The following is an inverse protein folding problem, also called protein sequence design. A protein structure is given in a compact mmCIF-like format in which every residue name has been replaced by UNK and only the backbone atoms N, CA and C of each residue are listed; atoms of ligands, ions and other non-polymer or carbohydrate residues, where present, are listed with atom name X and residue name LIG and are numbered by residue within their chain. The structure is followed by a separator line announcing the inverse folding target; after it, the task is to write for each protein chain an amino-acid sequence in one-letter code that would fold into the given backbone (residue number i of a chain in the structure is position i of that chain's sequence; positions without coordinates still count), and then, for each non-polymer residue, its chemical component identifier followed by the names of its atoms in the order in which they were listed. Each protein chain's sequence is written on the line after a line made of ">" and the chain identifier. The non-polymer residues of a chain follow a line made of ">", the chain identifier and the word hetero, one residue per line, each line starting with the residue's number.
data_IF_322399366723
#
_entry.id   IF_322399366723
#
_cell.length_a   1.000
_cell.length_b   1.000
_cell.length_c   1.000
_cell.angle_alpha   90.00
_cell.angle_beta   90.00
_cell.angle_gamma   90.00
#
_symmetry.space_group_name_H-M   'P 1'
#
loop_
_entity.id
_entity.type
_entity.pdbx_description
1 polymer ?
#
# COMPACT_ATOMS: atom_id res chain seq x y z
N UNK A 1 20.70 -24.09 -1.20
CA UNK A 1 20.03 -24.53 -2.29
C UNK A 1 18.62 -23.90 -2.51
N UNK A 2 18.11 -23.77 -3.46
CA UNK A 2 16.19 -23.17 -3.23
C UNK A 2 15.88 -24.83 -4.16
N UNK A 3 14.26 -24.63 -3.80
CA UNK A 3 13.84 -26.18 -4.06
C UNK A 3 13.31 -25.74 -5.62
N UNK A 4 13.83 -26.17 -6.51
CA UNK A 4 13.10 -26.06 -7.92
C UNK A 4 11.91 -26.70 -8.21
N UNK A 5 10.69 -25.72 -8.69
CA UNK A 5 9.57 -25.91 -9.05
C UNK A 5 9.60 -27.69 -10.12
N UNK A 6 10.99 -27.52 -10.58
CA UNK A 6 10.60 -28.98 -11.20
C UNK A 6 10.63 -30.48 -10.62
N UNK A 7 10.99 -30.19 -9.02
CA UNK A 7 10.84 -31.68 -8.39
C UNK A 7 8.69 -31.71 -8.27
N UNK A 8 7.97 -30.36 -8.23
CA UNK A 8 6.52 -30.74 -7.82
C UNK A 8 5.95 -30.94 -9.40
N UNK A 9 6.27 -30.61 -10.59
CA UNK A 9 6.28 -30.79 -11.99
C UNK A 9 6.38 -32.31 -12.32
N UNK A 10 7.12 -32.84 -11.94
CA UNK A 10 8.24 -33.85 -12.39
C UNK A 10 7.46 -35.09 -11.11
N UNK A 11 6.90 -34.69 -9.99
CA UNK A 11 6.24 -35.83 -8.92
C UNK A 11 4.58 -35.43 -9.79
N UNK A 12 3.74 -35.05 -9.93
CA UNK A 12 2.78 -34.50 -10.32
C UNK A 12 2.60 -35.12 -11.78
N UNK A 13 3.07 -35.40 -12.76
CA UNK A 13 3.32 -35.59 -14.19
C UNK A 13 2.08 -36.41 -14.54
N UNK A 14 1.11 -35.92 -15.45
CA UNK A 14 -0.06 -36.96 -15.97
C UNK A 14 -0.87 -37.10 -15.07
N UNK A 15 -0.70 -35.86 -14.10
CA UNK A 15 -1.99 -36.47 -12.66
C UNK A 15 -2.78 -34.84 -12.66
N UNK A 16 -3.25 -34.52 -13.15
CA UNK A 16 -3.66 -33.36 -13.42
C UNK A 16 -5.03 -33.00 -11.99
N UNK A 17 -5.27 -34.01 -11.49
CA UNK A 17 -6.75 -33.64 -9.98
C UNK A 17 -5.30 -34.02 -8.69
N UNK A 18 -4.35 -34.50 -8.86
CA UNK A 18 -3.05 -34.28 -7.74
C UNK A 18 -2.70 -33.06 -7.45
N UNK A 19 -2.17 -32.38 -9.27
CA UNK A 19 -2.03 -31.24 -9.01
C UNK A 19 -2.62 -30.24 -8.75
N UNK A 20 -4.40 -30.37 -8.67
CA UNK A 20 -5.15 -29.39 -8.19
C UNK A 20 -5.19 -29.57 -6.63
N UNK A 21 -5.40 -30.94 -6.21
CA UNK A 21 -5.20 -30.72 -4.94
C UNK A 21 -4.25 -30.45 -4.28
N UNK A 22 -2.97 -30.92 -4.64
CA UNK A 22 -1.83 -29.81 -4.16
C UNK A 22 -1.57 -28.76 -3.77
N UNK A 23 -2.35 -28.13 -5.48
CA UNK A 23 -2.63 -26.26 -5.30
C UNK A 23 -3.14 -25.84 -4.23
N UNK A 24 -4.50 -26.71 -3.95
CA UNK A 24 -5.76 -25.84 -3.11
C UNK A 24 -4.98 -26.43 -1.71
N UNK A 25 -4.28 -26.97 -1.09
CA UNK A 25 -4.02 -27.58 0.09
C UNK A 25 -3.07 -26.28 0.00
N UNK A 26 -2.42 -26.26 -0.32
CA UNK A 26 -1.18 -24.46 -0.41
C UNK A 26 -1.79 -23.43 0.02
N UNK A 27 -2.83 -22.84 -1.20
CA UNK A 27 -3.57 -22.17 -1.01
C UNK A 27 -4.50 -21.93 -0.05
N UNK A 28 -5.23 -23.25 0.69
CA UNK A 28 -6.10 -23.22 1.59
C UNK A 28 -5.06 -23.05 2.76
N UNK A 29 -3.87 -22.80 2.82
CA UNK A 29 -2.90 -23.10 4.21
C UNK A 29 -2.94 -24.39 4.60
N UNK A 30 -2.95 -25.51 4.58
CA UNK A 30 -3.26 -26.66 4.87
C UNK A 30 -1.77 -27.02 5.20
N UNK A 31 -0.22 -26.64 4.84
CA UNK A 31 0.93 -27.21 4.82
C UNK A 31 0.81 -26.24 6.46
N UNK A 32 0.44 -26.66 7.59
CA UNK A 32 0.99 -26.56 8.74
C UNK A 32 2.17 -26.57 9.20
N UNK A 33 3.66 -27.12 8.90
CA UNK A 33 4.69 -26.92 9.48
C UNK A 33 5.62 -27.60 7.84
N UNK A 34 6.55 -26.93 8.14
CA UNK A 34 7.71 -26.66 6.99
C UNK A 34 8.40 -26.70 7.35
N UNK A 35 10.10 -28.00 7.05
CA UNK A 35 11.30 -27.65 7.53
C UNK A 35 12.03 -28.26 6.36
N UNK A 36 13.14 -27.76 5.65
CA UNK A 36 13.91 -28.13 4.58
C UNK A 36 15.03 -28.07 4.89
N UNK A 37 16.08 -29.20 5.43
CA UNK A 37 17.27 -29.41 5.68
C UNK A 37 18.44 -29.24 4.13
N UNK A 38 19.22 -28.45 3.96
CA UNK A 38 20.14 -27.87 2.71
C UNK A 38 21.08 -28.70 3.15
N UNK A 39 21.61 -29.92 4.19
CA UNK A 39 23.22 -30.54 4.01
C UNK A 39 22.69 -31.76 3.37
N UNK A 40 21.50 -32.59 4.14
CA UNK A 40 20.63 -33.62 3.55
C UNK A 40 20.04 -33.72 2.61
N UNK A 41 19.18 -32.67 1.62
CA UNK A 41 18.38 -32.15 0.62
C UNK A 41 17.21 -33.36 1.01
N UNK A 42 16.64 -33.42 2.27
CA UNK A 42 15.17 -33.61 3.01
C UNK A 42 14.29 -32.33 3.25
N UNK A 43 12.99 -32.97 2.61
CA UNK A 43 12.05 -32.02 3.16
C UNK A 43 10.84 -32.84 4.19
N UNK A 44 10.90 -32.07 5.47
CA UNK A 44 10.39 -32.30 6.15
C UNK A 44 9.03 -31.28 6.58
N UNK A 45 7.65 -31.77 6.34
CA UNK A 45 6.57 -31.00 6.72
C UNK A 45 5.46 -31.78 6.95
N UNK A 46 4.05 -30.93 7.66
CA UNK A 46 3.46 -31.74 8.28
C UNK A 46 1.83 -31.07 7.15
N UNK A 47 1.35 -32.08 6.70
CA UNK A 47 0.57 -31.65 5.69
C UNK A 47 -1.27 -31.97 6.41
N UNK A 48 -2.36 -31.10 6.64
CA UNK A 48 -3.31 -31.04 6.61
C UNK A 48 -4.43 -31.84 5.95
N UNK A 49 -5.04 -32.91 6.00
CA UNK A 49 -6.36 -33.61 5.10
C UNK A 49 -6.94 -32.51 4.64
N UNK A 50 -7.82 -32.70 3.11
CA UNK A 50 -8.82 -31.69 2.99
C UNK A 50 -10.22 -31.81 3.80
N UNK A 51 -10.72 -33.02 4.20
CA UNK A 51 -12.03 -32.88 5.16
C UNK A 51 -11.93 -33.27 6.45
N UNK A 52 -11.00 -33.53 6.82
CA UNK A 52 -10.48 -34.23 8.45
C UNK A 52 -9.81 -33.31 9.02
N UNK A 53 -10.02 -32.91 10.55
CA UNK A 53 -9.17 -32.48 11.42
C UNK A 53 -8.02 -33.48 11.46
N UNK A 54 -6.96 -33.52 10.41
CA UNK A 54 -6.25 -35.09 11.23
C UNK A 54 -4.82 -33.97 9.94
N UNK A 55 -3.71 -34.32 10.72
CA UNK A 55 -2.54 -34.15 9.32
C UNK A 55 -1.87 -35.22 9.49
N UNK A 56 -0.93 -35.20 8.53
CA UNK A 56 0.18 -36.25 7.96
C UNK A 56 1.10 -35.47 8.15
N UNK A 57 2.51 -36.33 8.79
CA UNK A 57 3.75 -36.02 8.24
C UNK A 57 4.37 -36.98 7.27
N UNK A 58 5.20 -35.98 6.53
CA UNK A 58 5.32 -36.00 5.10
C UNK A 58 7.27 -35.82 5.18
N UNK A 59 8.11 -36.55 4.43
CA UNK A 59 9.11 -36.37 4.66
C UNK A 59 9.35 -36.78 2.91
N UNK A 60 10.35 -36.14 2.15
CA UNK A 60 11.20 -35.93 0.80
C UNK A 60 12.14 -36.08 0.75
N UNK A 61 12.63 -36.87 0.36
CA UNK A 61 14.32 -37.08 -0.30
C UNK A 61 14.37 -36.41 -1.55
N UNK A 62 15.22 -34.98 -1.77
CA UNK A 62 15.27 -34.61 -3.23
C UNK A 62 16.97 -35.21 -3.78
N UNK A 63 16.83 -35.33 -5.12
CA UNK A 63 18.04 -35.96 -6.17
C UNK A 63 18.55 -34.43 -6.93
N UNK A 64 19.33 -34.33 -6.63
CA UNK A 64 19.98 -33.23 -8.06
C UNK A 64 19.35 -32.99 -9.66
N UNK A 65 18.98 -34.70 -9.80
CA UNK A 65 18.12 -34.20 -10.96
C UNK A 65 17.39 -33.93 -11.10
N UNK A 66 16.49 -33.08 -10.17
CA UNK A 66 15.26 -32.49 -9.69
C UNK A 66 14.15 -33.58 -9.70
N UNK A 67 14.50 -34.71 -9.32
CA UNK A 67 13.39 -36.19 -8.91
C UNK A 67 13.62 -36.07 -7.57
N UNK A 68 12.48 -36.84 -7.10
CA UNK A 68 11.91 -36.91 -5.97
C UNK A 68 12.73 -38.61 -5.49
N UNK A 69 13.93 -38.52 -4.77
CA UNK A 69 14.40 -40.24 -4.58
C UNK A 69 13.73 -41.12 -3.52
N UNK A 70 12.82 -40.16 -2.92
CA UNK A 70 12.17 -41.24 -1.85
C UNK A 70 11.20 -40.13 -1.05
N UNK A 71 9.77 -40.80 -0.91
CA UNK A 71 9.06 -40.08 0.03
C UNK A 71 8.40 -40.91 0.85
N UNK A 72 8.11 -39.97 2.20
CA UNK A 72 7.38 -41.22 3.05
C UNK A 72 6.42 -40.25 3.42
N UNK A 73 4.79 -40.78 3.67
CA UNK A 73 3.74 -40.14 3.69
C UNK A 73 2.67 -40.85 4.88
N UNK A 74 2.25 -40.49 6.41
CA UNK A 74 1.51 -41.17 6.90
C UNK A 74 0.05 -41.40 6.51
N UNK A 75 -0.31 -40.71 5.61
CA UNK A 75 -1.49 -41.04 4.71
C UNK A 75 -1.62 -42.36 3.86
N UNK A 76 -2.85 -42.95 3.61
CA UNK A 76 -3.07 -44.09 3.38
C UNK A 76 -2.65 -44.40 1.96
N UNK A 77 -2.77 -42.94 1.01
CA UNK A 77 -1.84 -43.10 -0.56
C UNK A 77 -0.35 -43.45 0.03
N UNK A 78 0.11 -42.76 1.14
CA UNK A 78 1.66 -42.48 1.45
C UNK A 78 2.60 -43.11 1.12
N UNK A 79 2.34 -44.51 0.54
CA UNK A 79 3.12 -45.46 -0.18
C UNK A 79 3.19 -45.35 -1.52
N UNK A 80 2.18 -44.65 -1.92
CA UNK A 80 2.16 -43.89 -3.37
C UNK A 80 2.56 -42.80 -3.79
N UNK A 81 1.52 -41.87 -4.61
CA UNK A 81 1.81 -40.42 -5.07
C UNK A 81 0.76 -39.70 -4.36
N UNK A 82 0.78 -38.90 -3.47
CA UNK A 82 -0.24 -38.45 -2.53
C UNK A 82 -0.15 -36.98 -2.78
N UNK A 83 -1.22 -36.04 -2.33
CA UNK A 83 -1.70 -34.75 -2.54
C UNK A 83 -0.59 -34.10 -1.61
N UNK A 84 -0.65 -34.52 -0.37
CA UNK A 84 0.56 -34.00 0.60
C UNK A 84 1.76 -34.08 0.68
N UNK A 85 2.76 -34.90 -0.37
CA UNK A 85 4.08 -34.42 -0.99
C UNK A 85 3.99 -33.43 -2.10
N UNK A 86 2.91 -33.75 -2.68
CA UNK A 86 2.31 -32.74 -3.87
C UNK A 86 2.74 -31.43 -2.98
N UNK A 87 1.96 -31.37 -1.89
CA UNK A 87 1.96 -30.08 -1.32
C UNK A 87 2.75 -29.26 -1.38
N UNK A 88 3.61 -30.34 -0.36
CA UNK A 88 5.00 -29.94 0.63
C UNK A 88 6.24 -29.70 -0.52
N UNK A 89 6.01 -29.80 -1.71
CA UNK A 89 7.16 -29.57 -2.48
C UNK A 89 6.41 -27.72 -3.60
N UNK A 90 5.60 -27.93 -3.59
CA UNK A 90 5.43 -26.89 -3.99
C UNK A 90 4.92 -25.70 -3.44
N UNK A 91 4.81 -25.92 -1.68
CA UNK A 91 4.80 -24.71 -0.71
C UNK A 91 6.59 -24.66 -0.94
N UNK A 92 7.66 -25.53 -0.57
CA UNK A 92 9.03 -25.36 -0.64
C UNK A 92 9.39 -24.50 -1.48
N UNK A 93 9.01 -24.79 -2.94
CA UNK A 93 8.86 -23.94 -3.68
C UNK A 93 8.54 -22.42 -3.74
N UNK A 94 7.65 -21.76 -2.97
CA UNK A 94 7.54 -20.84 -2.42
C UNK A 94 7.75 -20.08 -1.77
N UNK A 95 8.18 -20.90 -0.27
CA UNK A 95 9.00 -20.53 0.83
C UNK A 95 10.33 -20.90 1.13
N UNK A 96 10.86 -21.35 0.27
CA UNK A 96 12.16 -21.44 0.38
C UNK A 96 12.78 -20.82 -0.34
N UNK A 97 13.39 -19.90 -0.53
CA UNK A 97 13.80 -18.36 -1.29
C UNK A 97 15.27 -18.90 -1.69
N UNK A 98 15.76 -18.40 -3.18
CA UNK A 98 16.96 -18.22 -3.10
C UNK A 98 18.08 -17.46 -2.33
N UNK A 99 16.89 -16.55 -1.57
CA UNK A 99 17.59 -15.65 -0.71
C UNK A 99 18.16 -16.24 0.77
N UNK A 100 17.54 -17.40 1.09
CA UNK A 100 18.08 -17.96 2.61
C UNK A 100 19.77 -18.41 2.31
N UNK A 101 20.58 -18.13 1.05
CA UNK A 101 21.57 -18.73 1.07
C UNK A 101 22.16 -17.10 1.00
N UNK A 102 23.17 -17.06 2.39
CA UNK A 102 24.16 -15.77 2.82
C UNK A 102 24.58 -15.47 1.62
N UNK A 103 23.99 -13.81 0.97
CA UNK A 103 25.07 -13.23 -0.49
C UNK A 103 26.10 -13.02 0.02
N UNK A 104 26.96 -13.89 -0.28
CA UNK A 104 28.64 -13.70 -0.06
C UNK A 104 28.87 -12.89 -1.20
N UNK A 105 29.21 -11.79 -1.73
CA UNK A 105 30.07 -11.79 -2.44
C UNK A 105 31.72 -12.07 -2.21
N UNK A 106 31.89 -13.18 -3.20
CA UNK A 106 33.44 -13.17 -2.92
C UNK A 106 34.25 -12.46 -3.44
N UNK A 107 34.64 -11.61 -2.34
CA UNK A 107 35.91 -10.24 -2.91
C UNK A 107 36.88 -11.59 -2.82
N UNK A 108 37.11 -11.60 -4.39
CA UNK A 108 38.27 -11.83 -4.91
C UNK A 108 38.26 -13.87 -5.47
N UNK A 109 37.15 -14.49 -5.80
CA UNK A 109 37.82 -15.81 -6.38
C UNK A 109 39.01 -16.03 -7.09
N UNK A 110 40.09 -16.73 -6.48
CA UNK A 110 41.28 -16.75 -6.50
C UNK A 110 41.02 -17.71 -8.94
N UNK A 111 39.84 -18.27 -8.48
CA UNK A 111 40.10 -18.44 -9.98
C UNK A 111 39.09 -17.70 -10.77
N UNK A 112 38.39 -16.35 -10.55
CA UNK A 112 37.81 -15.59 -11.27
C UNK A 112 38.87 -15.28 -12.49
N UNK A 113 38.20 -15.78 -14.01
CA UNK A 113 38.89 -14.94 -15.01
C UNK A 113 38.70 -13.48 -14.67
N UNK A 114 39.87 -12.86 -15.35
CA UNK A 114 39.72 -11.16 -15.19
C UNK A 114 38.89 -11.00 -16.20
N UNK A 115 37.52 -11.13 -15.87
CA UNK A 115 36.27 -10.32 -17.18
C UNK A 115 36.64 -8.61 -17.12
N UNK A 116 37.10 -8.15 -18.34
CA UNK A 116 37.05 -7.12 -19.04
C UNK A 116 35.84 -6.49 -18.55
N UNK A 117 35.60 -5.21 -17.62
CA UNK A 117 34.69 -4.40 -17.34
C UNK A 117 34.09 -3.81 -18.13
N UNK A 118 33.39 -4.58 -19.20
CA UNK A 118 32.10 -3.96 -20.66
C UNK A 118 31.76 -2.89 -20.17
N UNK A 119 31.27 -1.90 -20.93
CA UNK A 119 30.37 -0.72 -20.31
C UNK A 119 29.24 -1.24 -20.92
N UNK A 120 27.92 -0.58 -20.72
CA UNK A 120 26.64 -1.07 -21.39
C UNK A 120 26.71 -0.35 -22.97
N UNK A 121 27.18 0.49 -23.47
CA UNK A 121 27.65 0.98 -24.81
C UNK A 121 28.48 -0.28 -25.34
N UNK A 122 29.30 -0.47 -24.64
CA UNK A 122 30.38 -1.51 -25.47
C UNK A 122 29.15 -2.60 -25.69
N UNK A 123 28.68 -3.42 -24.78
CA UNK A 123 27.68 -4.52 -24.72
C UNK A 123 26.77 -3.98 -25.57
N UNK A 124 25.73 -3.39 -25.91
CA UNK A 124 24.90 -2.72 -26.70
C UNK A 124 25.19 -1.18 -27.76
N UNK A 125 25.80 -1.66 -28.50
CA UNK A 125 26.18 -0.50 -28.80
C UNK A 125 24.90 -0.61 -29.78
N UNK A 126 25.05 1.33 -29.98
CA UNK A 126 23.42 2.50 -30.45
C UNK A 126 23.77 1.61 -31.64
N UNK A 127 22.60 1.23 -32.60
CA UNK A 127 22.47 1.20 -33.60
C UNK A 127 22.49 2.16 -35.19
N UNK A 128 22.41 3.57 -34.21
CA UNK A 128 22.43 4.78 -34.99
C UNK A 128 23.07 5.71 -33.68
N UNK A 129 24.44 5.58 -33.91
CA UNK A 129 25.35 6.26 -32.92
C UNK A 129 25.24 8.09 -33.04
N UNK A 130 24.53 8.30 -33.80
CA UNK A 130 24.08 10.19 -34.10
C UNK A 130 22.71 10.36 -33.74
N UNK A 131 22.29 9.32 -33.47
CA UNK A 131 20.59 9.77 -33.45
C UNK A 131 20.65 10.31 -31.90
N UNK A 132 19.86 11.22 -32.18
CA UNK A 132 19.28 12.20 -30.80
C UNK A 132 17.50 12.58 -31.21
N UNK A 133 17.05 12.12 -30.20
CA UNK A 133 15.37 12.19 -30.25
C UNK A 133 15.09 13.47 -30.27
N UNK A 134 15.89 14.64 -29.88
CA UNK A 134 16.20 16.10 -29.76
C UNK A 134 16.95 16.88 -30.68
N UNK A 135 16.83 17.62 -31.70
CA UNK A 135 17.67 18.37 -32.70
C UNK A 135 18.71 19.59 -31.41
N UNK A 136 18.22 19.36 -30.25
CA UNK A 136 19.11 20.08 -29.62
C UNK A 136 19.29 19.56 -28.28
N UNK A 137 19.97 19.84 -27.18
CA UNK A 137 20.54 19.28 -25.90
C UNK A 137 19.02 18.95 -25.19
N UNK A 138 18.72 18.18 -24.24
CA UNK A 138 17.95 18.21 -23.53
C UNK A 138 17.88 18.81 -22.44
N UNK A 139 16.97 19.42 -22.07
CA UNK A 139 16.96 20.53 -21.00
C UNK A 139 16.01 20.35 -20.04
N UNK A 140 15.72 21.04 -18.62
CA UNK A 140 14.80 21.21 -17.95
C UNK A 140 12.99 21.47 -18.15
N UNK A 141 12.83 22.51 -19.34
CA UNK A 141 12.02 22.37 -19.96
C UNK A 141 11.54 21.48 -20.36
N UNK A 142 12.36 20.75 -21.32
CA UNK A 142 11.81 18.98 -21.82
C UNK A 142 11.30 18.04 -20.97
N UNK A 143 12.08 18.23 -19.74
CA UNK A 143 11.51 17.34 -18.62
C UNK A 143 10.35 17.96 -17.88
N UNK A 144 10.10 18.87 -17.87
CA UNK A 144 8.85 19.32 -17.41
C UNK A 144 7.22 19.21 -18.31
N UNK A 145 7.51 19.77 -19.25
CA UNK A 145 6.74 19.31 -20.27
C UNK A 145 6.53 17.76 -20.70
N UNK A 146 6.85 16.47 -20.49
CA UNK A 146 6.99 15.56 -20.21
C UNK A 146 6.51 15.14 -18.93
N UNK A 147 6.60 15.27 -18.04
CA UNK A 147 5.92 15.01 -16.94
C UNK A 147 4.53 15.55 -16.93
N UNK A 148 4.21 16.98 -17.55
CA UNK A 148 3.35 17.47 -17.35
C UNK A 148 2.00 16.61 -18.23
N UNK A 149 2.91 16.07 -19.46
CA UNK A 149 1.59 15.15 -20.52
C UNK A 149 1.77 13.64 -19.68
N UNK A 150 2.64 13.34 -19.18
CA UNK A 150 2.29 11.92 -17.93
C UNK A 150 1.41 11.89 -17.13
N UNK A 151 1.50 13.15 -16.27
CA UNK A 151 0.10 13.61 -15.55
C UNK A 151 -1.45 13.34 -16.38
N UNK A 152 -1.38 14.09 -17.41
CA UNK A 152 -2.69 13.98 -18.06
C UNK A 152 -2.73 12.94 -17.99
N UNK A 153 -2.25 11.23 -18.23
CA UNK A 153 -2.64 10.47 -18.67
C UNK A 153 -3.42 9.55 -17.31
N UNK A 154 -3.61 10.70 -16.32
CA UNK A 154 -4.13 9.77 -14.96
C UNK A 154 -3.87 9.03 -13.96
N UNK A 155 -2.68 8.09 -14.42
CA UNK A 155 -1.90 7.12 -14.02
C UNK A 155 -0.86 7.41 -13.16
N UNK A 156 -0.33 7.18 -12.08
CA UNK A 156 1.01 6.93 -11.75
C UNK A 156 1.57 6.13 -12.47
N UNK A 157 2.84 6.61 -12.88
CA UNK A 157 3.78 5.55 -13.84
C UNK A 157 5.31 5.88 -13.44
N UNK A 158 5.61 4.68 -13.35
CA UNK A 158 7.28 4.56 -12.73
C UNK A 158 8.46 5.71 -13.05
N UNK A 159 7.73 6.12 -14.69
CA UNK A 159 8.74 6.98 -15.49
C UNK A 159 7.98 8.83 -14.62
N UNK A 160 7.03 8.73 -14.24
CA UNK A 160 6.43 9.77 -13.91
C UNK A 160 7.35 10.24 -12.25
N UNK A 161 7.58 8.74 -11.39
CA UNK A 161 8.53 8.94 -10.40
C UNK A 161 9.80 9.09 -10.44
N UNK A 162 10.36 8.82 -11.74
CA UNK A 162 11.67 9.14 -12.05
C UNK A 162 11.73 10.36 -12.86
N UNK A 163 10.85 10.95 -13.20
CA UNK A 163 11.10 12.13 -13.61
C UNK A 163 11.23 12.92 -12.48
N UNK A 164 10.56 12.77 -11.27
CA UNK A 164 10.57 14.02 -10.01
C UNK A 164 11.29 14.89 -9.55
N UNK A 165 11.63 16.11 -10.10
CA UNK A 165 12.77 16.36 -9.45
C UNK A 165 13.46 16.27 -8.43
N UNK A 166 14.74 15.89 -8.24
CA UNK A 166 15.25 15.41 -6.61
C UNK A 166 14.99 16.67 -5.76
N UNK A 167 14.46 15.99 -4.64
CA UNK A 167 13.79 16.69 -3.25
C UNK A 167 14.98 17.86 -3.26
N UNK A 168 14.67 19.16 -3.29
CA UNK A 168 15.64 20.20 -2.73
C UNK A 168 15.66 20.48 -1.52
N UNK A 169 16.94 20.53 -0.76
CA UNK A 169 16.82 20.93 0.65
C UNK A 169 15.84 22.21 1.08
N UNK A 170 15.10 22.15 2.10
CA UNK A 170 15.32 21.50 3.34
C UNK A 170 14.61 19.79 3.24
N UNK A 171 14.48 19.19 3.76
CA UNK A 171 14.11 17.47 3.73
C UNK A 171 12.57 17.85 4.45
N UNK A 172 12.30 16.57 4.60
CA UNK A 172 10.71 16.73 4.96
C UNK A 172 10.30 17.06 6.38
N UNK A 173 9.47 18.19 6.23
CA UNK A 173 9.46 18.78 6.92
C UNK A 173 8.60 18.25 8.29
N UNK A 174 8.02 17.12 8.60
CA UNK A 174 7.99 15.90 9.81
C UNK A 174 8.77 15.17 9.47
N UNK A 175 9.05 14.66 10.56
CA UNK A 175 10.55 13.31 10.39
C UNK A 175 9.38 11.99 9.82
N UNK A 176 10.58 11.21 9.47
CA UNK A 176 9.87 9.96 8.23
C UNK A 176 9.70 9.47 9.30
N UNK A 177 8.67 8.29 9.81
CA UNK A 177 8.83 7.17 11.17
C UNK A 177 10.13 6.25 10.47
N UNK A 178 10.07 5.29 9.15
CA UNK A 178 10.94 4.74 8.72
C UNK A 178 12.27 4.83 8.61
N UNK A 179 12.89 6.05 8.68
CA UNK A 179 13.88 6.44 9.26
C UNK A 179 14.04 6.67 10.53
N UNK A 180 13.61 6.80 11.60
CA UNK A 180 14.06 7.45 13.09
C UNK A 180 13.36 5.65 13.09
N UNK A 181 12.95 4.86 12.98
CA UNK A 181 12.84 2.99 12.96
C UNK A 181 14.14 2.42 12.76
N UNK A 182 15.04 3.12 11.48
CA UNK A 182 15.73 2.49 11.40
C UNK A 182 17.88 3.09 11.42
N UNK A 183 17.16 4.33 12.43
CA UNK A 183 18.17 5.43 12.69
C UNK A 183 19.40 4.42 13.91
N UNK A 184 20.34 5.00 13.90
CA UNK A 184 21.46 3.96 14.72
C UNK A 184 20.90 4.95 16.46
N UNK A 185 20.47 5.57 16.78
CA UNK A 185 19.47 6.10 17.74
C UNK A 185 18.67 4.97 18.54
N UNK A 186 17.92 5.17 17.37
CA UNK A 186 17.05 4.18 17.86
C UNK A 186 17.49 2.43 18.03
N UNK A 187 18.11 2.62 17.31
CA UNK A 187 18.65 0.85 16.84
C UNK A 187 19.32 0.40 18.67
N UNK A 188 19.93 1.05 18.69
CA UNK A 188 21.24 1.13 19.88
C UNK A 188 20.31 2.17 21.56
N UNK A 189 19.08 2.73 21.17
CA UNK A 189 18.59 2.91 22.87
C UNK A 189 18.20 1.67 23.42
N UNK A 190 18.27 2.11 25.18
CA UNK A 190 18.21 1.04 25.82
C UNK A 190 16.51 0.95 25.89
N UNK A 191 15.57 2.07 25.39
CA UNK A 191 14.49 2.60 25.74
C UNK A 191 13.86 2.86 24.03
N UNK A 192 13.75 1.89 23.77
CA UNK A 192 13.25 2.42 22.19
C UNK A 192 12.59 2.97 21.79
N UNK A 193 10.79 2.80 22.79
CA UNK A 193 9.84 3.21 22.90
C UNK A 193 9.33 5.05 23.70
N UNK A 194 10.43 4.81 24.44
CA UNK A 194 10.60 6.11 24.72
C UNK A 194 11.00 7.28 24.03
N UNK A 195 12.44 6.96 23.62
CA UNK A 195 12.99 7.37 22.49
C UNK A 195 12.13 7.58 21.27
N UNK A 196 11.58 7.14 20.82
CA UNK A 196 10.64 7.21 19.02
C UNK A 196 9.22 8.38 19.64
N UNK A 197 8.94 8.08 20.84
CA UNK A 197 7.82 8.58 21.81
C UNK A 197 8.29 10.44 21.47
N UNK A 198 9.46 10.13 21.60
CA UNK A 198 9.99 11.49 21.97
C UNK A 198 10.41 12.35 20.72
N UNK A 199 10.88 11.39 20.07
CA UNK A 199 11.95 11.77 18.13
C UNK A 199 10.39 12.08 17.27
N UNK A 200 8.91 12.22 18.12
CA UNK A 200 7.98 12.18 17.23
C UNK A 200 7.07 13.16 17.61
N UNK A 201 7.93 13.62 18.67
CA UNK A 201 6.48 15.28 18.87
C UNK A 201 6.73 16.24 17.89
N UNK A 202 5.64 16.56 17.30
CA UNK A 202 5.66 18.09 16.34
C UNK A 202 5.61 18.84 17.49
N UNK A 203 5.75 20.53 16.97
CA UNK A 203 5.47 21.78 16.79
C UNK A 203 4.21 22.09 16.05
N UNK A 204 3.90 22.97 16.24
CA UNK A 204 2.40 23.13 15.34
C UNK A 204 2.99 24.18 14.18
N UNK A 205 3.82 24.94 13.86
CA UNK A 205 4.96 25.01 13.04
C UNK A 205 4.89 23.85 11.77
N UNK A 206 5.51 22.82 12.61
CA UNK A 206 5.67 21.82 11.64
C UNK A 206 4.71 20.78 11.88
N UNK A 207 3.68 21.22 12.18
CA UNK A 207 2.55 20.66 11.54
C UNK A 207 1.83 21.57 10.36
N UNK A 208 1.51 22.90 10.47
CA UNK A 208 1.16 23.44 9.49
C UNK A 208 2.39 23.88 8.31
N UNK A 209 3.78 23.67 7.90
CA UNK A 209 4.69 23.18 7.62
C UNK A 209 4.34 21.73 6.85
N UNK A 210 4.01 20.95 7.22
CA UNK A 210 3.56 19.42 6.88
C UNK A 210 2.37 19.55 5.60
N UNK A 211 1.49 20.41 6.44
CA UNK A 211 0.10 20.07 5.90
C UNK A 211 -0.08 20.94 4.36
N UNK A 212 0.99 21.96 4.39
CA UNK A 212 0.85 22.98 3.34
C UNK A 212 2.18 22.20 2.39
N UNK A 213 3.38 21.43 2.55
CA UNK A 213 4.39 20.95 1.79
C UNK A 213 4.06 19.48 1.20
N UNK A 214 2.57 18.89 1.85
CA UNK A 214 1.92 17.64 1.47
C UNK A 214 0.36 18.33 0.63
N UNK A 215 0.03 19.02 0.18
CA UNK A 215 -1.19 19.77 -0.54
C UNK A 215 -0.82 19.17 -1.60
N UNK A 216 -2.18 18.95 -2.06
CA UNK A 216 -2.60 17.67 -3.54
C UNK A 216 -2.47 16.29 -3.30
N UNK A 217 -2.06 16.10 -1.68
CA UNK A 217 -2.41 14.67 -1.69
C UNK A 217 -1.99 13.71 -2.25
N UNK A 218 -2.76 12.63 -2.27
CA UNK A 218 -2.25 11.48 -3.37
C UNK A 218 -1.48 11.74 -4.95
N UNK A 219 -1.54 13.37 -4.90
CA UNK A 219 -0.37 13.37 -6.63
C UNK A 219 0.87 14.41 -5.91
N UNK A 220 0.73 14.25 -4.98
CA UNK A 220 2.10 14.79 -4.04
C UNK A 220 2.81 13.62 -3.23
N UNK A 221 4.21 13.25 -3.73
CA UNK A 221 4.88 11.99 -3.34
C UNK A 221 5.29 12.14 -1.85
N UNK A 222 5.22 13.41 -1.10
CA UNK A 222 5.93 13.91 0.32
C UNK A 222 4.51 13.46 1.35
N UNK A 223 3.17 13.15 0.52
CA UNK A 223 2.15 12.93 1.38
C UNK A 223 2.41 11.56 1.65
N UNK A 224 2.61 11.23 0.41
CA UNK A 224 2.91 9.33 1.17
C UNK A 224 3.64 9.16 1.62
N UNK A 225 4.89 9.25 1.70
CA UNK A 225 6.45 9.61 2.51
C UNK A 225 5.66 9.40 4.03
N UNK A 226 4.79 10.83 3.92
CA UNK A 226 4.66 11.09 5.51
C UNK A 226 3.78 10.10 6.39
N UNK A 227 2.41 10.27 5.75
CA UNK A 227 1.06 9.38 5.85
C UNK A 227 1.79 7.77 6.49
N UNK A 228 2.93 6.96 5.74
CA UNK A 228 3.13 5.83 5.46
C UNK A 228 3.70 5.68 7.05
N UNK A 229 3.36 4.31 8.01
CA UNK A 229 3.62 4.19 9.41
C UNK A 229 2.92 5.02 9.98
N UNK A 230 1.98 6.08 9.66
CA UNK A 230 1.68 6.62 10.52
C UNK A 230 -0.32 6.15 10.84
N UNK A 231 -0.94 6.45 11.92
CA UNK A 231 -2.61 6.25 12.17
C UNK A 231 -3.05 7.16 11.48
N UNK A 232 -3.51 7.24 10.14
CA UNK A 232 -4.63 8.03 9.63
C UNK A 232 -6.07 8.03 10.10
N UNK A 233 -7.02 9.05 9.94
CA UNK A 233 -8.18 8.82 10.54
C UNK A 233 -8.92 8.01 9.42
N UNK A 234 -8.49 7.66 8.31
CA UNK A 234 -9.15 6.23 7.52
C UNK A 234 -8.61 5.03 8.01
N UNK A 235 -7.43 5.04 8.34
CA UNK A 235 -7.14 3.59 9.24
C UNK A 235 -7.79 3.75 11.21
N UNK A 236 -8.04 4.82 11.70
CA UNK A 236 -8.00 4.42 12.93
C UNK A 236 -9.44 4.09 13.05
N UNK A 237 -10.46 3.86 13.17
CA UNK A 237 -11.53 2.87 13.14
C UNK A 237 -10.99 1.27 13.17
N UNK A 238 -10.25 0.82 11.85
CA UNK A 238 -9.81 -0.44 12.30
C UNK A 238 -8.66 -0.92 12.80
N UNK A 239 -8.01 -0.11 13.13
CA UNK A 239 -6.93 0.16 14.20
C UNK A 239 -7.95 -0.24 16.17
N UNK A 240 -8.68 0.80 16.46
CA UNK A 240 -9.58 0.51 17.64
C UNK A 240 -10.40 -0.33 17.30
N UNK A 241 -10.76 -1.27 16.44
CA UNK A 241 -11.51 -2.20 15.99
C UNK A 241 -10.36 -3.75 16.24
N UNK A 242 -9.42 -3.54 16.66
CA UNK A 242 -8.24 -4.80 16.31
C UNK A 242 -8.26 -4.88 18.19
N UNK A 243 -8.05 -6.58 18.12
CA UNK A 243 -7.56 -6.84 19.76
C UNK A 243 -6.18 -6.64 19.84
N UNK A 244 -5.90 -5.80 20.96
CA UNK A 244 -4.16 -6.13 21.53
C UNK A 244 -3.98 -7.06 20.76
N UNK A 245 -2.22 -7.10 20.31
CA UNK A 245 -1.61 -8.04 19.91
C UNK A 245 -2.26 -8.81 18.27
N UNK A 246 -3.20 -8.63 17.91
CA UNK A 246 -3.39 -9.08 17.01
C UNK A 246 -4.03 -8.33 15.83
N UNK A 247 -3.06 -7.56 15.17
CA UNK A 247 -2.76 -6.58 13.93
C UNK A 247 -3.07 -7.54 12.93
N UNK A 248 -4.13 -7.30 12.18
CA UNK A 248 -4.29 -8.26 10.86
C UNK A 248 -3.23 -7.67 9.47
N UNK A 249 -2.42 -8.80 9.09
CA UNK A 249 -1.81 -8.33 7.51
C UNK A 249 -2.38 -7.54 7.06
N UNK A 250 -3.62 -7.36 6.70
CA UNK A 250 -4.33 -6.27 5.81
C UNK A 250 -4.25 -5.07 6.08
N UNK A 251 -4.55 -4.59 8.24
CA UNK A 251 -3.84 -3.52 8.62
C UNK A 251 -3.11 -3.20 8.28
N UNK A 252 -1.62 -3.79 8.69
CA UNK A 252 -0.27 -3.74 8.63
C UNK A 252 0.05 -3.45 7.06
N UNK A 253 -0.62 -3.64 5.99
CA UNK A 253 -0.27 -3.49 4.80
C UNK A 253 -0.79 -2.20 4.58
N UNK A 254 -1.96 -1.90 4.61
CA UNK A 254 -2.99 -0.76 4.79
C UNK A 254 -1.93 0.34 5.55
N UNK A 255 -1.32 0.29 6.35
CA UNK A 255 -0.45 1.96 7.41
C UNK A 255 1.08 1.67 6.46
N UNK A 256 1.23 0.34 6.05
CA UNK A 256 2.65 0.42 5.46
C UNK A 256 2.33 1.03 3.80
N UNK A 257 1.22 1.65 3.46
CA UNK A 257 0.96 2.09 2.15
C UNK A 257 1.36 0.64 1.39
N UNK A 258 1.10 -0.20 1.54
CA UNK A 258 1.94 -1.27 0.56
C UNK A 258 0.84 -1.66 -0.33
N UNK A 259 -0.34 -0.96 -0.58
CA UNK A 259 -1.37 -1.81 -1.04
C UNK A 259 -1.88 -0.45 -2.36
N UNK A 260 -1.80 -1.61 -4.00
CA UNK A 260 -2.31 -0.62 -4.79
C UNK A 260 -3.66 -0.93 -5.13
N UNK A 261 -4.92 0.44 -5.26
CA UNK A 261 -5.62 0.20 -5.11
C UNK A 261 -6.52 0.80 -6.24
N UNK A 262 -5.83 1.01 -7.33
CA UNK A 262 -6.02 1.71 -8.26
C UNK A 262 -6.82 1.02 -9.78
N UNK A 263 -6.72 -0.29 -9.53
CA UNK A 263 -7.37 -0.90 -9.82
C UNK A 263 -8.77 -1.53 -9.24
N UNK A 264 -9.48 -0.81 -8.42
CA UNK A 264 -10.38 -1.29 -7.80
C UNK A 264 -11.82 0.04 -7.97
N UNK A 265 -12.26 -0.32 -9.17
CA UNK A 265 -13.88 0.75 -9.74
C UNK A 265 -14.49 1.61 -9.09
N UNK A 266 -14.53 1.29 -7.30
CA UNK A 266 -15.09 2.05 -6.32
C UNK A 266 -14.12 3.56 -6.19
N UNK A 267 -12.72 2.78 -6.06
CA UNK A 267 -11.80 3.78 -5.67
C UNK A 267 -11.68 4.43 -7.23
N UNK A 268 -11.41 4.46 -8.18
CA UNK A 268 -11.32 5.37 -9.52
C UNK A 268 -12.68 5.97 -9.33
N UNK A 269 -13.96 5.86 -8.99
CA UNK A 269 -15.46 6.29 -9.37
C UNK A 269 -14.64 7.43 -8.35
N UNK A 270 -14.53 7.17 -6.98
CA UNK A 270 -14.60 8.25 -5.84
C UNK A 270 -13.72 8.96 -6.49
N UNK A 271 -12.67 9.06 -6.79
CA UNK A 271 -11.58 10.03 -7.63
C UNK A 271 -12.12 10.65 -7.89
N UNK A 272 -12.46 10.29 -9.28
CA UNK A 272 -13.28 11.03 -10.71
C UNK A 272 -14.23 12.09 -10.07
N UNK A 273 -15.25 11.93 -9.26
CA UNK A 273 -16.18 12.50 -8.69
C UNK A 273 -16.13 13.29 -7.60
N UNK A 274 -15.14 13.04 -6.66
CA UNK A 274 -14.42 13.81 -5.70
C UNK A 274 -14.45 15.15 -6.14
N UNK A 275 -13.70 15.82 -6.95
CA UNK A 275 -13.69 17.08 -7.86
C UNK A 275 -15.06 17.70 -7.77
N UNK A 276 -16.41 17.52 -8.28
CA UNK A 276 -17.45 17.49 -8.94
C UNK A 276 -18.27 17.99 -7.88
N UNK A 277 -17.71 17.28 -6.75
CA UNK A 277 -18.76 17.01 -5.35
C UNK A 277 -18.45 18.48 -4.55
N UNK A 278 -16.98 18.50 -4.41
CA UNK A 278 -16.71 20.19 -4.42
C UNK A 278 -16.92 21.20 -4.97
N UNK A 279 -16.72 21.18 -5.83
CA UNK A 279 -17.22 22.35 -6.83
C UNK A 279 -18.72 22.61 -6.78
N UNK A 280 -20.01 21.99 -6.91
CA UNK A 280 -20.96 21.58 -6.43
C UNK A 280 -21.39 22.41 -4.91
N UNK A 281 -20.41 21.76 -3.92
CA UNK A 281 -20.65 22.16 -2.82
C UNK A 281 -19.74 23.21 -2.19
N UNK A 282 -18.94 24.56 -2.72
CA UNK A 282 -18.85 25.50 -3.12
C UNK A 282 -19.94 26.38 -3.59
N UNK A 283 -20.72 25.77 -4.86
CA UNK A 283 -21.73 26.64 -5.62
C UNK A 283 -22.98 26.85 -4.81
N UNK A 284 -23.42 26.05 -3.88
CA UNK A 284 -24.72 25.62 -3.02
C UNK A 284 -24.47 26.10 -1.80
N UNK A 285 -23.33 26.11 -1.34
CA UNK A 285 -23.25 26.59 0.16
C UNK A 285 -22.92 28.24 0.21
N UNK A 286 -22.09 28.76 -1.34
CA UNK A 286 -21.44 30.12 -0.95
C UNK A 286 -20.66 30.33 -0.59
N UNK A 287 -19.38 29.18 -0.66
CA UNK A 287 -18.03 28.77 0.16
C UNK A 287 -16.78 28.59 -0.99
N UNK A 288 -15.73 28.83 -0.17
CA UNK A 288 -14.83 27.99 -0.90
C UNK A 288 -14.15 27.17 -0.30
N UNK A 289 -13.70 26.05 -1.31
CA UNK A 289 -12.93 24.95 -0.74
C UNK A 289 -11.43 24.78 -0.46
N UNK A 290 -10.56 25.19 -0.21
CA UNK A 290 -9.20 25.01 -0.24
C UNK A 290 -8.76 23.74 -0.22
N UNK A 291 -8.38 23.07 -0.95
CA UNK A 291 -7.16 21.82 -1.12
C UNK A 291 -5.90 22.10 0.33
N UNK A 292 -5.74 21.08 0.67
CA UNK A 292 -4.64 20.85 1.95
C UNK A 292 -4.11 19.40 1.20
N UNK A 293 -3.11 19.26 2.31
CA UNK A 293 -2.42 18.15 2.83
C UNK A 293 -2.60 17.41 4.15
N UNK A 294 -1.77 16.31 4.77
CA UNK A 294 -1.93 16.06 5.82
C UNK A 294 -1.79 16.94 7.07
N UNK A 295 -2.49 16.87 7.98
CA UNK A 295 -2.61 17.25 9.27
C UNK A 295 -2.20 16.04 10.61
N UNK A 296 -0.60 16.58 10.73
CA UNK A 296 -0.37 15.41 12.33
C UNK A 296 -0.89 16.08 13.72
N UNK A 297 -1.17 15.09 14.49
CA UNK A 297 -1.10 15.59 15.75
C UNK A 297 0.45 15.96 16.09
N UNK A 298 0.15 16.47 17.15
CA UNK A 298 1.71 17.10 18.17
C UNK A 298 2.27 15.50 18.50
N UNK A 299 1.35 14.43 18.60
CA UNK A 299 2.59 13.24 18.78
C UNK A 299 2.90 12.93 17.81
N UNK A 300 3.26 13.09 16.27
CA UNK A 300 3.02 12.77 15.35
C UNK A 300 2.47 11.28 14.57
N UNK A 301 2.02 10.95 16.05
CA UNK A 301 1.54 9.34 15.49
C UNK A 301 0.13 9.26 14.83
N UNK A 302 -1.11 10.17 15.03
CA UNK A 302 -1.54 10.07 14.39
C UNK A 302 -1.79 11.53 13.36
N UNK A 303 -2.59 10.89 11.97
CA UNK A 303 -3.19 12.24 11.45
C UNK A 303 -4.28 12.50 10.78
N UNK A 304 -4.72 13.20 10.10
CA UNK A 304 -5.78 13.13 9.09
C UNK A 304 -5.43 14.08 7.16
N UNK A 305 -6.28 13.40 6.50
CA UNK A 305 -6.12 14.33 5.33
C UNK A 305 -7.97 14.56 5.17
N UNK A 306 -8.11 15.79 5.71
CA UNK A 306 -9.99 16.06 5.03
C UNK A 306 -9.24 16.58 3.90
N UNK A 307 -10.39 16.42 2.77
CA UNK A 307 -10.93 16.61 1.65
C UNK A 307 -11.22 17.91 1.12
N UNK A 308 -11.27 18.66 2.32
CA UNK A 308 -10.55 20.38 1.78
C UNK A 308 -11.21 21.10 3.11
N UNK A 309 -10.66 22.16 2.96
CA UNK A 309 -11.00 23.21 4.02
C UNK A 309 -12.00 24.31 3.81
N UNK A 310 -13.21 24.35 4.41
CA UNK A 310 -13.96 25.54 3.91
C UNK A 310 -14.03 27.04 4.04
N UNK A 311 -13.94 28.19 3.63
CA UNK A 311 -14.15 29.17 4.01
C UNK A 311 -15.27 29.69 3.67
N UNK A 312 -15.61 30.83 4.94
CA UNK A 312 -17.36 31.36 4.47
C UNK A 312 -17.18 32.49 5.12
N UNK A 313 -17.50 34.03 4.74
CA UNK A 313 -18.37 33.95 3.16
C UNK A 313 -16.51 33.85 2.18
N UNK A 314 -16.70 33.62 0.93
CA UNK A 314 -15.58 33.16 0.06
C UNK A 314 -14.79 34.86 -0.16
N UNK A 315 -14.77 35.51 -0.12
CA UNK A 315 -14.42 37.13 -0.18
C UNK A 315 -12.91 37.34 0.52
N UNK A 316 -12.52 36.26 1.54
CA UNK A 316 -11.32 36.37 2.21
C UNK A 316 -9.97 35.43 1.45
N UNK A 317 -9.23 36.31 1.04
CA UNK A 317 -7.85 35.54 0.95
C UNK A 317 -7.08 34.86 1.67
N UNK A 318 -7.87 34.53 3.11
CA UNK A 318 -6.73 33.37 3.85
C UNK A 318 -6.92 32.00 3.53
N UNK A 319 -5.42 31.65 3.36
CA UNK A 319 -4.45 30.40 3.28
C UNK A 319 -5.04 29.89 4.96
N UNK A 320 -5.55 28.74 5.34
CA UNK A 320 -6.17 28.56 6.37
C UNK A 320 -4.14 27.86 6.98
N UNK A 321 -3.42 27.42 5.74
CA UNK A 321 -2.27 26.97 5.66
C UNK A 321 -0.99 27.78 6.31
N UNK A 322 -1.44 29.07 6.21
CA UNK A 322 -0.19 30.20 6.49
C UNK A 322 -0.49 30.42 8.53
N UNK A 323 0.59 31.03 8.59
CA UNK A 323 1.19 31.72 9.88
C UNK A 323 -0.14 32.37 10.41
N UNK A 324 -0.74 33.45 9.48
CA UNK A 324 -1.55 34.50 9.57
C UNK A 324 -3.29 34.23 10.04
N UNK A 325 -3.12 32.70 9.60
CA UNK A 325 -4.47 32.43 9.97
C UNK A 325 -4.38 31.11 11.24
N UNK A 326 -2.91 31.42 11.62
CA UNK A 326 -3.03 30.48 13.23
C UNK A 326 -4.73 29.94 14.10
N UNK A 327 -4.64 31.50 14.52
CA UNK A 327 -6.03 31.91 15.27
C UNK A 327 -7.44 30.90 14.60
N UNK A 328 -7.41 30.99 13.24
CA UNK A 328 -8.81 31.19 12.24
C UNK A 328 -9.03 29.13 12.34
N UNK A 329 -10.02 29.04 12.77
CA UNK A 329 -10.64 27.27 12.61
C UNK A 329 -11.65 27.16 11.98
N UNK A 330 -11.15 26.80 10.32
CA UNK A 330 -11.75 26.35 9.58
C UNK A 330 -12.43 25.49 9.67
N UNK A 331 -13.65 25.41 8.90
CA UNK A 331 -15.00 24.20 9.08
C UNK A 331 -13.91 23.44 7.79
N UNK A 332 -14.75 21.86 8.07
CA UNK A 332 -13.79 20.76 7.02
C UNK A 332 -14.99 20.32 6.60
N UNK A 333 -14.47 19.61 5.19
CA UNK A 333 -15.16 19.29 4.22
C UNK A 333 -14.70 17.69 3.83
N UNK A 334 -15.52 16.69 4.08
CA UNK A 334 -15.19 15.07 3.85
C UNK A 334 -16.10 15.20 2.50
N UNK A 335 -15.93 14.10 1.66
CA UNK A 335 -16.67 14.03 0.92
C UNK A 335 -16.97 12.64 0.36
N UNK A 336 -17.77 12.41 0.26
CA UNK A 336 -17.88 10.50 0.06
C UNK A 336 -18.79 10.50 -1.55
N UNK A 337 -18.37 9.40 -2.69
CA UNK A 337 -18.91 9.32 -3.98
C UNK A 337 -19.01 7.82 -3.82
N UNK A 338 -20.43 7.60 -3.08
CA UNK A 338 -20.52 5.76 -3.01
C UNK A 338 -21.02 5.35 -4.72
N UNK A 339 -19.89 4.46 -5.16
CA UNK A 339 -20.42 3.53 -6.23
C UNK A 339 -21.22 2.59 -6.41
N UNK A 340 -21.67 2.23 -5.06
CA UNK A 340 -23.07 1.65 -5.02
C UNK A 340 -24.18 2.22 -5.45
N UNK A 341 -24.20 3.25 -4.84
CA UNK A 341 -25.49 4.55 -5.63
C UNK A 341 -25.15 5.41 -6.89
N UNK A 342 -24.65 4.89 -7.51
CA UNK A 342 -23.62 5.57 -9.03
C UNK A 342 -25.05 5.71 -9.77
N UNK A 343 -25.79 4.96 -9.79
CA UNK A 343 -27.40 4.75 -10.87
C UNK A 343 -28.55 5.01 -10.09
N UNK A 344 -28.66 5.18 -9.02
CA UNK A 344 -29.75 5.14 -7.76
C UNK A 344 -30.35 6.66 -7.34
N UNK A 345 -31.41 7.32 -7.69
CA UNK A 345 -31.57 8.25 -7.14
C UNK A 345 -31.18 8.16 -5.69
N UNK A 346 -31.24 9.42 -4.87
CA UNK A 346 -31.01 9.48 -3.08
C UNK A 346 -32.08 8.87 -2.63
N UNK A 347 -33.34 9.34 -2.86
CA UNK A 347 -34.69 8.10 -2.13
C UNK A 347 -34.81 6.37 -1.89
N UNK A 348 -33.74 5.96 -3.55
CA UNK A 348 -33.51 4.65 -3.57
C UNK A 348 -32.22 4.10 -3.17
N UNK A 349 -31.17 4.79 -3.18
CA UNK A 349 -30.05 5.08 -2.45
C UNK A 349 -30.56 4.84 -0.80
N UNK A 350 -31.36 5.50 0.10
CA UNK A 350 -31.41 5.77 1.17
C UNK A 350 -32.44 4.34 1.50
N UNK A 351 -33.03 3.93 0.81
CA UNK A 351 -33.71 2.62 0.99
C UNK A 351 -33.73 1.17 0.64
N UNK A 352 -32.58 1.30 -0.30
CA UNK A 352 -31.93 -0.27 -0.58
C UNK A 352 -30.32 -0.36 -0.19
N UNK A 353 -29.43 0.79 0.08
CA UNK A 353 -28.58 0.18 0.54
C UNK A 353 -28.44 0.84 2.17
N UNK A 354 -27.63 -0.65 2.37
CA UNK A 354 -27.85 -0.43 3.59
C UNK A 354 -26.48 -0.02 4.63
N UNK A 355 -25.93 1.15 4.01
CA UNK A 355 -24.80 2.05 4.64
C UNK A 355 -24.80 3.23 4.35
N UNK A 356 -26.16 3.30 3.49
CA UNK A 356 -26.19 4.84 3.11
C UNK A 356 -27.28 5.53 3.96
N UNK A 357 -26.67 6.28 4.77
CA UNK A 357 -27.81 6.92 5.66
C UNK A 357 -28.18 8.39 6.16
N UNK A 358 -29.19 9.15 5.08
CA UNK A 358 -29.29 10.12 5.21
C UNK A 358 -30.49 10.52 5.66
N UNK A 359 -30.49 12.10 6.74
CA UNK A 359 -31.72 12.65 7.20
C UNK A 359 -31.89 13.91 6.39
N UNK A 360 -33.07 14.06 6.27
CA UNK A 360 -33.47 15.24 5.52
C UNK A 360 -34.08 16.01 6.77
N UNK A 361 -32.93 17.20 6.60
CA UNK A 361 -32.99 18.36 7.38
C UNK A 361 -34.44 19.56 6.25
N UNK A 362 -35.47 19.87 7.20
CA UNK A 362 -35.73 20.74 6.95
C UNK A 362 -35.05 22.20 7.53
N UNK A 363 -34.72 22.75 6.07
CA UNK A 363 -34.21 24.16 6.46
C UNK A 363 -35.58 25.14 6.05
N UNK A 364 -35.58 25.84 6.88
CA UNK A 364 -36.81 27.16 7.52
C UNK A 364 -36.50 28.52 6.30
N UNK A 365 -35.45 28.76 5.37
CA UNK A 365 -35.65 29.30 4.24
C UNK A 365 -35.22 29.24 3.10
N UNK A 366 -35.39 28.04 2.19
CA UNK A 366 -35.91 27.65 1.05
C UNK A 366 -36.15 26.49 0.39
N UNK A 367 -37.59 25.81 0.12
CA UNK A 367 -38.08 24.86 -0.24
C UNK A 367 -37.29 23.84 -0.82
N UNK A 368 -35.74 23.80 -1.42
CA UNK A 368 -35.20 23.03 -1.85
C UNK A 368 -33.87 22.60 -1.23
N UNK A 369 -33.55 22.89 -0.17
CA UNK A 369 -32.23 22.18 0.68
C UNK A 369 -32.47 20.91 1.32
N UNK A 370 -31.82 20.50 1.08
CA UNK A 370 -31.31 18.90 1.83
C UNK A 370 -29.99 18.87 2.48
N UNK A 371 -29.98 19.49 3.35
CA UNK A 371 -28.88 19.68 4.46
C UNK A 371 -28.67 18.22 4.55
N UNK A 372 -27.48 17.71 4.15
CA UNK A 372 -26.96 16.01 4.94
C UNK A 372 -26.41 16.11 5.94
N UNK A 373 -27.20 16.09 7.52
CA UNK A 373 -26.24 15.38 8.27
C UNK A 373 -26.19 14.04 8.88
N UNK A 374 -24.87 13.66 9.26
CA UNK A 374 -24.59 12.46 9.17
C UNK A 374 -24.54 11.19 8.45
N UNK A 375 -23.32 10.53 8.42
CA UNK A 375 -22.56 9.46 7.83
C UNK A 375 -22.42 8.78 9.31
N UNK A 376 -22.79 7.49 9.41
CA UNK A 376 -22.75 7.06 10.81
C UNK A 376 -21.39 6.06 10.82
N UNK A 377 -20.24 6.47 10.68
CA UNK A 377 -18.97 6.00 11.30
C UNK A 377 -18.79 6.30 12.42
N UNK A 378 -18.12 4.89 13.06
CA UNK A 378 -18.08 5.11 14.85
C UNK A 378 -17.12 5.99 15.60
N UNK A 379 -17.03 7.24 15.28
CA UNK A 379 -16.29 8.36 15.79
C UNK A 379 -16.42 9.57 15.79
N UNK A 380 -17.12 10.13 17.10
CA UNK A 380 -17.92 11.17 16.88
C UNK A 380 -16.56 12.41 16.22
N UNK A 381 -16.64 13.48 15.02
CA UNK A 381 -16.14 14.12 15.17
C UNK A 381 -17.58 14.89 14.40
N UNK A 382 -17.55 16.56 13.80
CA UNK A 382 -18.42 17.06 13.43
C UNK A 382 -18.00 17.44 12.17
N UNK A 383 -18.21 16.44 11.06
CA UNK A 383 -17.53 16.52 10.02
C UNK A 383 -19.23 16.79 8.84
N UNK A 384 -19.31 18.39 8.28
CA UNK A 384 -20.33 18.27 6.84
C UNK A 384 -19.68 17.81 6.28
N UNK A 385 -20.00 16.39 6.13
CA UNK A 385 -20.26 15.63 5.02
C UNK A 385 -21.29 16.13 3.79
N UNK A 386 -20.57 16.49 2.53
CA UNK A 386 -20.84 16.62 1.50
C UNK A 386 -21.51 15.19 0.21
N UNK A 387 -22.92 14.59 0.50
CA UNK A 387 -23.65 13.66 -0.30
C UNK A 387 -23.75 14.06 -1.30
N UNK A 388 -23.41 13.79 -2.58
CA UNK A 388 -23.96 14.27 -3.78
C UNK A 388 -23.97 13.08 -4.94
#
# INVERSE_FOLDING_TARGET
>A
MAISIQYWANYTTDKPKLMRKSENAVYSNHVLKFLFDNETNIVNAVVQASMKNKSYKVTVALDDGYAVSSTNCECPLGKFVCHHVAAALLYGYKCVSKTDVKCGWLKNPKTAIKTDVKTMEELFPPSQPDYHALRRPFDDNDRSFFQQELAKLGRFIAMEWILQPEPCEPGPPAPIIEDLLTSAEFVNSDMPMVWLRRALILSEEVITNTALATKGQRNNPMWSIIRKNRITASNFGAVLSTKRRQITISLKKRLMSSYNLESIKAVAWGITHEEHALKKYEHEFNASVQQTGIWLHESGVLGASPDGLVLHPPTCDVNFQTPEARDAVPDIVEVKCPYSAAHLTIYEAVHSLKDFYLEKAFSTSSPTILTFTRYKASSICAIRTAVI
#
